data_IF_785530085508
#
_entry.id   IF_785530085508
#
_cell.length_a   1.000
_cell.length_b   1.000
_cell.length_c   1.000
_cell.angle_alpha   90.00
_cell.angle_beta   90.00
_cell.angle_gamma   90.00
#
_symmetry.space_group_name_H-M   'P 1'
#
loop_
_entity.id
_entity.type
_entity.pdbx_description
1 polymer ?
#
# COMPACT_ATOMS: atom_id res chain seq x y z
N UNK A 1 -5.49 -22.33 -19.41
CA UNK A 1 -4.44 -21.89 -20.35
C UNK A 1 -4.66 -20.16 -20.25
N UNK A 2 -3.72 -19.44 -19.44
CA UNK A 2 -4.19 -18.31 -19.12
C UNK A 2 -3.13 -17.40 -20.56
N UNK A 3 -4.55 -16.55 -21.33
CA UNK A 3 -3.54 -15.34 -22.01
C UNK A 3 -2.65 -14.99 -21.76
N UNK A 4 -0.65 -15.36 -22.12
CA UNK A 4 0.13 -14.44 -22.00
C UNK A 4 -0.14 -13.33 -22.59
N UNK A 5 -0.13 -12.20 -21.74
CA UNK A 5 -0.75 -10.78 -22.22
C UNK A 5 1.38 -10.47 -22.34
N UNK A 6 1.65 -10.45 -23.15
CA UNK A 6 3.01 -9.86 -23.32
C UNK A 6 3.57 -8.50 -22.95
N UNK A 7 3.39 -8.27 -21.88
CA UNK A 7 4.28 -6.83 -21.07
C UNK A 7 5.26 -6.28 -21.93
N UNK A 8 5.39 -4.98 -22.61
CA UNK A 8 6.18 -4.60 -23.24
C UNK A 8 6.64 -3.25 -22.35
N UNK A 9 7.74 -3.00 -22.53
CA UNK A 9 8.25 -1.34 -21.66
C UNK A 9 8.13 -0.26 -22.89
N UNK A 10 8.83 0.72 -22.24
CA UNK A 10 8.77 2.18 -22.85
C UNK A 10 9.50 2.16 -23.96
N UNK A 11 10.20 0.89 -24.21
CA UNK A 11 11.39 1.32 -25.83
C UNK A 11 10.36 -0.31 -26.52
N UNK A 12 9.13 -0.86 -26.16
CA UNK A 12 8.30 -1.61 -26.88
C UNK A 12 9.14 -3.03 -27.10
N UNK A 13 10.23 -3.56 -26.14
CA UNK A 13 10.85 -4.83 -25.68
C UNK A 13 9.67 -5.40 -24.80
N UNK A 14 9.88 -6.72 -25.33
CA UNK A 14 9.09 -7.71 -24.26
C UNK A 14 9.80 -7.87 -22.39
N UNK A 15 9.10 -7.28 -21.59
CA UNK A 15 9.83 -7.72 -19.93
C UNK A 15 9.81 -9.00 -19.81
N UNK A 16 10.69 -9.33 -19.72
CA UNK A 16 11.26 -11.13 -19.28
C UNK A 16 10.33 -11.49 -18.34
N UNK A 17 9.45 -12.29 -17.88
CA UNK A 17 8.23 -12.89 -16.58
C UNK A 17 9.23 -12.84 -15.54
N UNK A 18 10.40 -13.43 -15.48
CA UNK A 18 11.44 -14.12 -13.97
C UNK A 18 11.65 -12.99 -13.45
N UNK A 19 11.40 -11.52 -14.39
CA UNK A 19 12.13 -10.18 -14.00
C UNK A 19 11.20 -9.47 -13.05
N UNK A 20 9.66 -10.12 -13.30
CA UNK A 20 8.69 -8.82 -12.65
C UNK A 20 8.28 -9.59 -11.14
N UNK A 21 8.16 -8.68 -10.30
CA UNK A 21 8.47 -8.68 -8.88
C UNK A 21 7.13 -8.31 -8.43
N UNK A 22 6.12 -7.94 -9.16
CA UNK A 22 4.71 -7.89 -8.69
C UNK A 22 3.91 -6.49 -10.34
N UNK A 23 2.06 -7.56 -10.35
CA UNK A 23 1.48 -6.87 -10.88
C UNK A 23 0.02 -6.19 -10.81
N UNK A 24 -0.19 -5.15 -10.92
CA UNK A 24 -1.26 -3.82 -10.44
C UNK A 24 -1.47 -3.91 -11.39
N UNK A 25 -2.92 -3.08 -11.39
CA UNK A 25 -4.35 -3.03 -12.35
C UNK A 25 -3.93 -2.30 -13.28
N UNK A 26 -2.87 -1.33 -13.10
CA UNK A 26 -2.47 -0.40 -14.14
C UNK A 26 -0.37 0.14 -14.27
N UNK A 27 -0.08 -0.60 -13.05
CA UNK A 27 1.38 -0.69 -13.07
C UNK A 27 1.86 -2.17 -12.94
N UNK A 28 3.70 -2.18 -13.52
CA UNK A 28 4.31 -3.58 -13.34
C UNK A 28 5.40 -3.20 -12.57
N UNK A 29 5.55 -4.14 -11.58
CA UNK A 29 6.98 -3.76 -10.98
C UNK A 29 8.36 -5.14 -11.74
N UNK A 30 9.20 -4.31 -12.10
CA UNK A 30 10.14 -5.35 -12.56
C UNK A 30 11.35 -4.92 -11.78
N UNK A 31 12.23 -5.91 -11.55
CA UNK A 31 13.62 -6.01 -10.66
C UNK A 31 14.85 -5.94 -11.89
N UNK A 32 15.77 -5.05 -12.34
CA UNK A 32 16.59 -4.66 -13.24
C UNK A 32 18.13 -4.99 -11.59
N UNK A 33 18.59 -5.40 -11.86
CA UNK A 33 19.71 -5.30 -10.74
C UNK A 33 19.45 -4.80 -9.32
N UNK A 34 19.97 -4.00 -8.86
CA UNK A 34 19.75 -3.84 -7.42
C UNK A 34 18.65 -2.58 -7.13
N UNK A 35 17.82 -2.35 -8.54
CA UNK A 35 16.54 -2.00 -8.51
C UNK A 35 14.99 -2.32 -8.85
N UNK A 36 14.11 -2.03 -8.09
CA UNK A 36 12.87 -2.18 -8.34
C UNK A 36 12.41 -1.11 -9.29
N UNK A 37 11.51 -1.44 -10.99
CA UNK A 37 11.07 0.07 -11.60
C UNK A 37 9.94 -0.29 -11.56
N UNK A 38 8.95 0.44 -11.36
CA UNK A 38 7.52 0.49 -11.61
C UNK A 38 7.27 1.32 -12.58
N UNK A 39 6.36 0.72 -13.09
CA UNK A 39 6.16 1.26 -14.43
C UNK A 39 4.65 1.49 -14.79
N UNK A 40 3.70 1.63 -15.74
CA UNK A 40 2.76 1.86 -16.50
C UNK A 40 2.59 0.11 -17.46
N UNK A 41 1.40 -0.46 -16.82
CA UNK A 41 1.36 -1.79 -18.28
C UNK A 41 1.14 -1.35 -19.21
N UNK A 42 1.98 -1.96 -20.05
CA UNK A 42 1.33 -1.63 -21.50
C UNK A 42 1.73 -3.11 -22.20
N UNK A 43 0.26 -3.08 -22.89
CA UNK A 43 0.25 -4.60 -23.74
C UNK A 43 0.27 -4.11 -24.92
N UNK A 44 0.42 -5.29 -26.03
CA UNK A 44 0.91 -4.85 -27.46
C UNK A 44 -0.57 -4.28 -27.86
N UNK A 45 -2.11 -4.61 -27.30
CA UNK A 45 -3.49 -4.72 -27.96
C UNK A 45 -4.20 -3.63 -27.50
N UNK A 46 -3.04 -2.79 -26.10
CA UNK A 46 -3.79 -1.51 -25.50
C UNK A 46 -4.03 -0.32 -26.57
N UNK A 47 -5.09 0.54 -26.31
CA UNK A 47 -5.50 1.53 -26.80
C UNK A 47 -4.44 2.68 -26.43
N UNK A 48 -4.05 4.01 -27.03
CA UNK A 48 -2.82 4.56 -26.66
C UNK A 48 -3.84 5.25 -25.21
N UNK A 49 -5.44 5.35 -25.34
CA UNK A 49 -5.94 6.07 -24.30
C UNK A 49 -5.51 5.44 -23.09
N UNK A 50 -5.55 3.95 -23.58
CA UNK A 50 -5.38 2.96 -21.91
C UNK A 50 -4.15 3.05 -21.15
N UNK A 51 -3.37 3.20 -21.78
CA UNK A 51 -1.66 3.64 -22.00
C UNK A 51 -1.67 4.78 -21.58
N UNK A 52 -2.02 5.41 -21.89
CA UNK A 52 -2.36 7.09 -20.90
C UNK A 52 -2.72 7.33 -19.79
N UNK A 53 -3.81 6.63 -19.62
CA UNK A 53 -4.50 6.06 -18.45
C UNK A 53 -3.72 5.82 -17.16
N UNK A 54 -2.85 4.46 -17.76
CA UNK A 54 -1.85 4.16 -16.96
C UNK A 54 -0.90 4.81 -16.47
N UNK A 55 -0.20 5.49 -17.33
CA UNK A 55 1.00 6.13 -17.54
C UNK A 55 0.71 7.56 -16.32
N UNK A 56 -0.36 8.23 -16.16
CA UNK A 56 -1.25 8.88 -15.53
C UNK A 56 -1.10 8.57 -14.16
N UNK A 57 -1.62 7.56 -13.75
CA UNK A 57 -1.19 6.61 -12.27
C UNK A 57 0.11 6.88 -11.81
N UNK A 58 1.36 6.65 -12.86
CA UNK A 58 2.74 6.22 -12.25
C UNK A 58 3.19 8.02 -11.98
N UNK A 59 2.74 8.98 -13.01
CA UNK A 59 2.92 10.24 -12.79
C UNK A 59 2.17 10.86 -11.43
N UNK A 60 1.07 10.61 -11.10
CA UNK A 60 0.48 11.21 -10.14
C UNK A 60 1.46 10.50 -8.83
N UNK A 61 1.84 9.11 -8.79
CA UNK A 61 2.34 8.36 -7.71
C UNK A 61 4.09 9.34 -7.92
N UNK A 62 4.71 9.81 -8.63
CA UNK A 62 5.90 10.26 -8.59
C UNK A 62 6.06 11.86 -8.16
N UNK A 63 4.71 12.65 -7.75
CA UNK A 63 4.45 13.23 -7.25
C UNK A 63 4.02 13.19 -5.69
N UNK A 64 3.80 12.19 -5.66
CA UNK A 64 3.99 11.66 -4.10
C UNK A 64 5.43 11.56 -3.90
N UNK A 65 6.02 11.01 -4.07
CA UNK A 65 7.41 10.27 -4.39
C UNK A 65 8.25 12.06 -3.86
N UNK A 66 8.11 12.74 -4.54
CA UNK A 66 8.59 14.17 -4.50
C UNK A 66 8.58 15.09 -3.41
N UNK A 67 7.19 14.87 -2.85
CA UNK A 67 7.10 15.25 -1.54
C UNK A 67 7.61 14.87 -0.49
N UNK A 68 7.13 13.30 -0.37
CA UNK A 68 7.88 12.59 0.65
C UNK A 68 9.70 12.44 0.82
N UNK A 69 10.27 12.10 -0.37
CA UNK A 69 11.83 12.06 -0.50
C UNK A 69 12.00 13.65 -1.77
N UNK A 70 11.67 14.56 -1.09
CA UNK A 70 12.39 16.06 -1.86
C UNK A 70 14.27 16.22 -2.17
N UNK A 71 14.65 15.80 -1.40
CA UNK A 71 16.01 14.67 -1.91
C UNK A 71 16.33 13.54 -1.92
N UNK A 72 16.28 12.96 -2.84
CA UNK A 72 16.53 11.89 -3.46
C UNK A 72 17.78 10.99 -2.78
N UNK A 73 18.63 11.81 -2.53
CA UNK A 73 20.11 11.45 -1.56
C UNK A 73 19.66 11.57 -0.62
N UNK A 74 18.77 11.81 0.31
CA UNK A 74 18.60 11.81 1.52
C UNK A 74 17.16 10.78 1.67
N UNK A 75 17.31 9.44 2.34
CA UNK A 75 16.33 8.54 2.74
C UNK A 75 15.65 8.85 3.75
N UNK A 76 14.14 8.73 3.63
CA UNK A 76 13.42 9.01 4.79
C UNK A 76 13.26 7.28 5.55
N UNK A 77 13.36 7.24 6.53
CA UNK A 77 13.10 5.97 7.81
C UNK A 77 11.87 5.84 7.44
N UNK A 78 11.38 4.25 7.47
CA UNK A 78 10.69 3.85 7.52
C UNK A 78 9.73 3.86 6.12
N UNK A 79 10.39 4.46 4.69
CA UNK A 79 10.21 4.63 3.33
C UNK A 79 10.77 3.99 2.68
N UNK A 80 10.52 3.23 1.89
CA UNK A 80 11.58 2.35 0.80
C UNK A 80 12.43 3.76 0.35
N UNK A 81 13.72 3.80 -0.07
CA UNK A 81 14.22 4.69 -0.86
C UNK A 81 13.78 4.83 -2.34
N UNK A 82 13.33 6.07 -2.47
CA UNK A 82 13.53 6.47 -4.17
C UNK A 82 14.51 6.77 -4.89
N UNK A 83 15.03 5.77 -5.61
CA UNK A 83 16.30 6.48 -5.86
C UNK A 83 16.35 7.19 -7.76
N UNK A 84 15.22 7.16 -8.01
CA UNK A 84 15.24 8.51 -9.56
C UNK A 84 13.36 8.02 -9.71
N UNK A 85 13.34 9.17 -10.71
CA UNK A 85 11.59 9.46 -11.17
C UNK A 85 12.05 9.28 -13.21
N UNK A 86 12.94 8.68 -13.73
CA UNK A 86 12.93 8.80 -14.74
C UNK A 86 11.80 8.47 -15.66
N UNK A 87 11.38 9.51 -17.07
CA UNK A 87 10.25 9.59 -17.68
C UNK A 87 8.74 8.92 -16.86
N UNK A 88 8.25 7.81 -17.33
CA UNK A 88 7.17 7.67 -16.62
C UNK A 88 7.02 6.63 -15.66
N UNK A 89 8.31 6.43 -14.86
CA UNK A 89 9.09 5.34 -14.10
C UNK A 89 9.23 5.81 -13.02
N UNK A 90 9.18 5.01 -12.51
CA UNK A 90 9.46 5.23 -10.40
C UNK A 90 10.98 3.85 -10.49
N UNK A 91 11.86 4.45 -10.03
CA UNK A 91 13.32 3.96 -9.67
C UNK A 91 13.08 3.42 -8.06
N UNK A 92 13.03 2.35 -7.57
CA UNK A 92 13.00 2.04 -5.90
C UNK A 92 14.41 0.97 -5.51
N UNK A 93 14.88 1.20 -4.34
CA UNK A 93 15.54 0.10 -3.91
C UNK A 93 14.85 -1.25 -3.90
N UNK A 94 15.49 -1.89 -4.36
CA UNK A 94 15.49 -3.33 -4.20
C UNK A 94 15.22 -3.70 -3.24
N UNK A 95 13.91 -4.60 -2.78
CA UNK A 95 13.76 -5.04 -1.08
C UNK A 95 13.83 -6.43 -1.13
N UNK A 96 14.87 -7.32 -1.07
CA UNK A 96 15.07 -8.74 -1.46
C UNK A 96 14.62 -9.24 -0.36
N UNK A 97 14.10 -8.95 0.39
CA UNK A 97 13.15 -9.85 1.61
C UNK A 97 11.56 -10.00 0.58
N UNK A 98 11.35 -9.36 0.55
CA UNK A 98 10.03 -9.19 -0.42
C UNK A 98 9.18 -8.55 0.34
N UNK A 99 7.81 -9.05 -0.45
CA UNK A 99 6.66 -8.52 1.23
C UNK A 99 6.55 -8.83 2.37
N UNK A 100 6.41 -7.98 3.30
CA UNK A 100 5.64 -9.26 4.82
C UNK A 100 5.04 -9.94 4.71
N UNK A 101 3.59 -9.66 3.70
CA UNK A 101 2.54 -10.45 3.35
C UNK A 101 3.18 -11.68 3.21
N UNK A 102 4.11 -11.90 2.02
CA UNK A 102 4.78 -12.97 1.68
C UNK A 102 6.13 -14.00 2.60
N UNK A 103 6.20 -12.92 3.10
CA UNK A 103 7.18 -13.63 4.96
C UNK A 103 6.53 -13.94 5.64
N UNK A 104 5.19 -13.49 6.55
CA UNK A 104 4.06 -14.01 7.57
C UNK A 104 3.38 -15.37 6.51
N UNK A 105 3.25 -15.36 5.03
CA UNK A 105 3.00 -16.94 4.50
C UNK A 105 3.58 -18.19 4.36
N UNK A 106 4.78 -17.84 4.66
CA UNK A 106 5.74 -18.13 4.60
C UNK A 106 6.16 -19.04 6.48
N UNK A 107 5.50 -18.48 7.47
CA UNK A 107 5.62 -18.66 8.79
C UNK A 107 4.14 -19.24 9.62
N UNK A 108 3.03 -19.07 8.46
CA UNK A 108 1.90 -19.37 9.32
C UNK A 108 1.14 -19.88 7.80
N UNK A 109 -0.65 -20.60 8.55
CA UNK A 109 -1.65 -21.36 7.37
C UNK A 109 -2.19 -19.99 6.88
N UNK A 110 -2.50 -20.43 5.50
CA UNK A 110 -2.84 -19.99 4.54
C UNK A 110 -4.39 -19.54 4.54
N UNK A 111 -5.02 -17.98 4.87
CA UNK A 111 -6.12 -18.19 4.29
C UNK A 111 -6.42 -16.38 3.65
N UNK A 112 -7.26 -16.90 1.57
CA UNK A 112 -7.61 -16.34 0.62
C UNK A 112 -8.70 -15.26 1.09
N UNK A 113 -8.96 -14.09 0.62
CA UNK A 113 -8.83 -13.40 -0.38
C UNK A 113 -8.44 -12.00 -0.50
N UNK A 114 -7.95 -10.82 -0.65
CA UNK A 114 -7.68 -9.66 -0.53
C UNK A 114 -8.15 -8.70 -1.37
N UNK A 115 -9.48 -7.85 -1.34
CA UNK A 115 -9.47 -6.97 -1.59
C UNK A 115 -9.06 -5.30 -1.80
N UNK A 116 -9.09 -4.37 -2.71
CA UNK A 116 -8.14 -2.97 -2.65
C UNK A 116 -9.30 -1.74 -2.13
N UNK A 117 -8.71 -1.43 -1.47
CA UNK A 117 -8.29 0.61 -2.03
C UNK A 117 -7.57 1.72 -0.96
N UNK A 118 -7.14 1.48 0.87
CA UNK A 118 -6.30 2.19 0.94
C UNK A 118 -5.00 1.09 0.82
N UNK A 119 -4.06 1.70 1.08
CA UNK A 119 -3.07 1.33 1.29
C UNK A 119 -1.70 0.52 2.37
N UNK A 120 -2.48 0.77 3.48
CA UNK A 120 -1.64 0.48 4.84
C UNK A 120 -1.64 -1.12 5.07
N UNK A 121 -1.01 -1.81 4.11
CA UNK A 121 -1.44 -3.63 4.06
C UNK A 121 0.08 -4.48 4.17
N UNK A 122 -0.03 -5.26 4.26
CA UNK A 122 1.32 -6.09 4.71
C UNK A 122 1.85 -6.51 3.20
N UNK A 123 1.12 -6.62 2.21
CA UNK A 123 1.60 -6.39 0.86
C UNK A 123 2.83 -5.20 0.12
N UNK A 124 2.42 -4.08 1.04
CA UNK A 124 3.23 -3.29 0.41
C UNK A 124 4.17 -2.15 1.38
N UNK A 125 4.21 -3.38 2.63
CA UNK A 125 5.16 -3.58 3.61
C UNK A 125 6.58 -4.13 2.98
N UNK A 126 7.44 -3.65 2.70
CA UNK A 126 8.67 -4.61 2.13
C UNK A 126 9.89 -4.39 3.14
N UNK A 127 10.63 -6.30 2.64
CA UNK A 127 11.86 -6.39 3.93
C UNK A 127 12.79 -6.84 3.12
N UNK A 128 14.31 -5.49 3.47
CA UNK A 128 15.54 -5.95 3.02
C UNK A 128 16.14 -7.17 3.71
N UNK A 129 17.01 -7.66 3.24
CA UNK A 129 17.99 -8.89 3.85
C UNK A 129 18.19 -8.86 5.00
N UNK A 130 18.24 -7.98 5.62
CA UNK A 130 18.35 -7.81 7.12
C UNK A 130 16.87 -7.83 8.51
N UNK A 131 15.51 -7.95 7.64
CA UNK A 131 14.79 -7.77 7.93
C UNK A 131 14.29 -6.18 8.40
N UNK A 132 14.61 -5.03 7.63
CA UNK A 132 14.25 -4.13 7.91
C UNK A 132 12.64 -3.69 7.17
N UNK A 133 11.99 -2.85 7.76
CA UNK A 133 10.69 -2.68 7.31
C UNK A 133 10.86 -1.50 6.74
N UNK A 134 9.86 -0.94 5.61
CA UNK A 134 9.65 0.21 5.08
C UNK A 134 8.27 -0.42 4.03
N UNK A 135 7.45 0.65 3.66
CA UNK A 135 6.39 1.25 3.13
C UNK A 135 6.96 1.90 1.97
N UNK A 136 6.43 1.01 0.92
CA UNK A 136 6.87 1.04 -0.34
C UNK A 136 6.12 1.50 -1.70
N UNK A 137 4.69 1.09 -1.14
CA UNK A 137 3.37 1.09 -2.64
C UNK A 137 2.66 2.34 -2.01
N UNK A 138 2.61 3.62 -3.10
CA UNK A 138 1.89 4.80 -2.95
C UNK A 138 0.67 5.32 -3.74
N UNK A 139 0.74 4.32 -4.66
CA UNK A 139 -0.21 4.61 -5.73
C UNK A 139 -1.52 5.10 -5.39
N UNK A 140 -1.96 4.91 -4.15
CA UNK A 140 -3.25 5.21 -3.65
C UNK A 140 -3.36 6.44 -2.44
N UNK A 141 -2.24 6.85 -2.87
CA UNK A 141 -1.78 8.09 -1.67
C UNK A 141 -2.33 9.41 -2.32
N UNK A 142 -3.21 9.88 -1.85
CA UNK A 142 -3.96 11.33 -2.02
C UNK A 142 -2.98 12.38 -1.48
N UNK A 143 -2.62 13.39 -2.56
CA UNK A 143 -1.88 14.48 -1.98
C UNK A 143 -2.92 15.52 -1.32
N UNK A 144 -2.77 15.77 0.39
CA UNK A 144 -3.73 17.01 0.86
C UNK A 144 -2.58 18.19 0.71
N UNK A 145 -3.57 19.67 0.60
CA UNK A 145 -3.21 20.87 0.91
C UNK A 145 -2.52 20.80 2.24
N UNK A 146 -1.59 21.97 2.37
CA UNK A 146 -0.80 21.85 3.57
C UNK A 146 -1.74 22.25 5.22
N UNK A 147 -2.55 23.10 4.55
CA UNK A 147 -3.38 23.50 5.57
C UNK A 147 -5.01 22.73 5.80
N UNK A 148 -4.79 21.31 5.53
CA UNK A 148 -5.86 20.75 5.60
C UNK A 148 -5.97 19.97 6.83
N UNK A 149 -7.12 20.01 7.75
CA UNK A 149 -7.02 19.34 8.67
C UNK A 149 -7.68 17.75 8.80
N UNK A 150 -6.16 17.10 9.05
CA UNK A 150 -6.16 15.48 8.45
C UNK A 150 -6.89 14.86 9.18
N UNK A 151 -7.80 15.47 10.59
CA UNK A 151 -8.68 14.37 11.18
C UNK A 151 -10.12 14.23 10.76
N UNK A 152 -10.43 15.37 9.89
CA UNK A 152 -11.93 15.64 9.04
C UNK A 152 -11.50 15.82 7.63
N UNK A 153 -10.54 14.77 6.98
CA UNK A 153 -10.15 15.07 5.73
C UNK A 153 -10.14 13.62 5.10
N UNK A 154 -11.39 13.45 4.32
CA UNK A 154 -11.09 12.51 3.15
C UNK A 154 -10.62 12.61 1.91
N UNK A 155 -10.31 11.74 1.16
CA UNK A 155 -9.94 11.57 -0.09
C UNK A 155 -11.25 11.78 -1.25
N UNK A 156 -11.28 11.68 -2.11
CA UNK A 156 -12.14 11.09 -3.32
C UNK A 156 -13.13 9.59 -2.90
N UNK A 157 -12.12 8.80 -2.42
CA UNK A 157 -12.31 7.54 -2.47
C UNK A 157 -13.06 7.08 -0.54
N UNK A 158 -12.94 8.20 0.20
CA UNK A 158 -13.54 8.24 1.65
C UNK A 158 -12.25 7.45 2.44
N UNK A 159 -11.32 7.93 1.68
CA UNK A 159 -9.97 7.03 2.58
C UNK A 159 -9.18 8.18 3.39
N UNK A 160 -9.62 8.08 5.12
CA UNK A 160 -9.22 9.29 6.11
C UNK A 160 -7.81 8.90 6.73
N UNK A 161 -7.20 9.52 7.74
CA UNK A 161 -6.50 8.81 8.66
C UNK A 161 -6.88 8.02 9.31
N UNK A 162 -8.35 7.57 9.45
CA UNK A 162 -8.77 6.84 10.84
C UNK A 162 -8.70 5.37 9.67
N UNK A 163 -9.06 5.42 8.41
CA UNK A 163 -9.20 4.80 7.82
C UNK A 163 -7.84 3.73 7.58
N UNK A 164 -6.75 4.60 7.58
CA UNK A 164 -5.54 4.07 7.25
C UNK A 164 -5.16 3.33 8.95
N UNK A 165 -5.55 4.36 10.00
CA UNK A 165 -4.98 3.36 11.39
C UNK A 165 -5.59 2.25 11.41
N UNK A 166 -6.72 1.78 11.11
CA UNK A 166 -7.83 0.94 11.23
C UNK A 166 -6.98 -0.17 10.40
N UNK A 167 -5.89 0.02 9.27
CA UNK A 167 -5.87 -1.10 8.47
C UNK A 167 -4.34 -1.56 9.26
N UNK A 168 -3.64 -0.51 9.69
CA UNK A 168 -2.22 -0.52 10.40
C UNK A 168 -2.68 -1.59 11.70
N UNK A 169 -3.59 -1.54 12.16
CA UNK A 169 -4.62 -1.91 13.13
C UNK A 169 -4.30 -4.00 12.30
N UNK A 170 -4.39 -3.61 11.48
CA UNK A 170 -5.38 -5.30 10.58
C UNK A 170 -3.29 -5.69 10.65
N UNK A 171 -2.66 -4.76 9.68
CA UNK A 171 -1.11 -5.45 9.78
C UNK A 171 -0.90 -5.73 11.10
N UNK A 172 -1.10 -4.94 12.46
CA UNK A 172 -0.39 -5.62 13.74
C UNK A 172 -1.08 -7.14 13.89
N UNK A 173 -2.35 -7.34 13.77
CA UNK A 173 -2.95 -8.51 14.29
C UNK A 173 -2.49 -9.29 13.38
N UNK A 174 -1.84 -9.42 11.98
CA UNK A 174 -1.25 -9.96 11.18
C UNK A 174 -0.04 -10.72 11.60
N UNK A 175 0.63 -9.70 11.84
CA UNK A 175 1.97 -9.57 12.06
C UNK A 175 1.83 -10.79 13.69
N UNK A 176 0.98 -10.58 14.91
CA UNK A 176 1.32 -11.26 16.19
C UNK A 176 0.00 -12.53 15.49
N UNK A 177 -0.59 -12.84 15.10
CA UNK A 177 -1.25 -13.97 14.71
C UNK A 177 -1.48 -14.81 13.55
N UNK A 178 0.22 -14.11 12.71
CA UNK A 178 0.19 -14.76 11.57
C UNK A 178 -0.99 -15.23 10.43
N UNK A 179 -2.09 -14.63 10.65
CA UNK A 179 -3.59 -14.91 9.90
C UNK A 179 -4.07 -13.49 9.28
N UNK A 180 -3.79 -13.48 7.95
CA UNK A 180 -4.55 -12.90 7.32
C UNK A 180 -6.26 -12.40 7.09
N UNK A 181 -6.46 -11.77 7.56
CA UNK A 181 -7.70 -11.33 7.95
C UNK A 181 -8.84 -10.81 7.01
N UNK A 182 -8.23 -10.99 5.50
CA UNK A 182 -8.96 -10.44 4.25
C UNK A 182 -10.32 -9.42 4.17
N UNK A 183 -9.43 -8.61 5.04
CA UNK A 183 -11.02 -7.62 5.43
C UNK A 183 -10.89 -6.55 4.51
N UNK A 184 -12.09 -5.97 3.62
CA UNK A 184 -11.78 -4.82 2.78
C UNK A 184 -12.78 -3.93 3.85
N UNK A 185 -12.31 -2.16 3.45
CA UNK A 185 -13.09 -1.28 3.94
C UNK A 185 -13.93 -0.94 3.29
N UNK A 186 -14.16 -1.47 2.05
CA UNK A 186 -14.67 -1.23 0.77
C UNK A 186 -16.38 -1.82 0.43
N UNK A 187 -17.00 -0.68 0.84
CA UNK A 187 -18.46 -1.23 0.11
C UNK A 187 -18.87 -0.41 -1.24
N UNK A 188 -19.29 -1.46 -2.10
CA UNK A 188 -19.98 -1.07 -3.19
C UNK A 188 -21.26 -0.49 -2.67
N UNK A 189 -21.12 0.87 -3.53
CA UNK A 189 -22.43 2.12 -2.85
C UNK A 189 -23.47 1.96 -4.13
N UNK A 190 -23.62 1.09 -4.32
CA UNK A 190 -24.96 0.54 -5.44
C UNK A 190 -24.62 1.30 -7.18
N UNK A 191 -23.37 1.59 -7.02
CA UNK A 191 -22.53 2.35 -8.75
C UNK A 191 -21.14 1.37 -8.89
N UNK A 192 -20.39 1.75 -9.58
CA UNK A 192 -18.94 1.46 -9.94
C UNK A 192 -17.80 1.90 -9.55
N UNK A 193 -18.21 2.81 -7.90
CA UNK A 193 -17.43 3.49 -6.87
C UNK A 193 -17.35 2.46 -5.77
N UNK A 194 -16.60 2.23 -5.44
CA UNK A 194 -15.87 1.83 -3.90
C UNK A 194 -15.62 2.92 -3.24
N UNK A 195 -16.40 3.08 -2.23
CA UNK A 195 -16.23 3.83 -1.10
C UNK A 195 -15.94 3.34 -0.18
N UNK A 196 -14.46 3.55 0.64
CA UNK A 196 -13.99 3.08 2.03
C UNK A 196 -15.06 3.51 3.28
N UNK A 197 -15.17 3.14 4.28
CA UNK A 197 -16.11 3.16 5.43
C UNK A 197 -15.27 2.73 6.76
N UNK A 198 -15.06 3.08 7.66
CA UNK A 198 -14.66 2.76 9.13
C UNK A 198 -15.45 1.47 9.40
N UNK A 199 -14.81 0.32 9.55
CA UNK A 199 -15.64 -0.56 9.98
C UNK A 199 -16.06 -0.87 11.15
N UNK A 200 -17.36 -1.30 11.32
CA UNK A 200 -18.16 -1.51 12.29
C UNK A 200 -16.92 -2.50 13.51
N UNK A 201 -16.92 -2.75 14.34
CA UNK A 201 -15.96 -3.79 15.28
C UNK A 201 -16.06 -5.12 15.21
N UNK A 202 -17.71 -5.48 14.75
CA UNK A 202 -17.70 -7.12 14.90
C UNK A 202 -17.22 -7.52 13.53
N UNK A 203 -17.00 -6.80 12.47
CA UNK A 203 -16.05 -7.07 11.30
C UNK A 203 -15.06 -7.79 11.36
N UNK A 204 -14.10 -6.89 12.61
CA UNK A 204 -12.87 -7.49 12.85
C UNK A 204 -12.52 -8.18 13.67
N UNK A 205 -11.61 -8.76 13.72
CA UNK A 205 -10.86 -10.09 14.39
C UNK A 205 -10.85 -9.63 16.16
N UNK A 206 -11.44 -11.06 16.25
CA UNK A 206 -11.46 -10.81 18.06
C UNK A 206 -10.22 -11.10 18.68
N UNK A 207 -9.90 -10.05 19.09
CA UNK A 207 -8.45 -10.36 20.18
C UNK A 207 -8.55 -11.08 21.13
N UNK A 208 -7.56 -12.69 21.17
CA UNK A 208 -7.31 -13.52 22.28
C UNK A 208 -7.17 -12.74 23.41
N UNK A 209 -6.68 -13.10 24.65
CA UNK A 209 -6.30 -12.89 25.83
C UNK A 209 -4.65 -12.41 25.52
N UNK A 210 -4.13 -13.37 24.92
CA UNK A 210 -2.56 -13.91 24.30
C UNK A 210 -2.45 -12.79 23.38
N UNK A 211 -2.54 -11.94 23.07
CA UNK A 211 -2.11 -10.89 22.03
C UNK A 211 -1.77 -9.88 23.44
N UNK A 212 -0.04 -9.43 22.84
CA UNK A 212 0.49 -8.78 23.94
C UNK A 212 0.23 -7.65 23.39
N UNK A 213 0.33 -6.76 22.18
CA UNK A 213 -0.56 -5.50 22.21
C UNK A 213 -1.61 -5.51 21.70
N UNK A 214 -2.19 -5.79 22.52
CA UNK A 214 -3.84 -5.61 22.04
C UNK A 214 -4.44 -4.28 22.39
N UNK A 215 -3.89 -3.38 22.90
CA UNK A 215 -4.53 -2.30 23.25
C UNK A 215 -4.04 -1.20 21.92
N UNK A 216 -3.23 -1.51 21.75
CA UNK A 216 -2.67 -0.84 20.42
C UNK A 216 -3.45 -0.98 19.55
N UNK A 217 -3.93 -2.18 19.28
CA UNK A 217 -5.10 -2.93 17.69
C UNK A 217 -6.26 -2.71 18.06
N UNK A 218 -6.62 -2.60 19.14
CA UNK A 218 -8.13 -1.97 19.48
C UNK A 218 -8.33 -0.37 19.68
N UNK A 219 -6.91 0.22 19.79
CA UNK A 219 -6.90 1.80 19.47
C UNK A 219 -7.02 2.09 17.77
N UNK A 220 -6.26 1.04 17.19
CA UNK A 220 -6.61 1.53 15.79
C UNK A 220 -7.58 1.04 15.20
N UNK A 221 -8.61 0.63 15.67
CA UNK A 221 -9.78 0.10 15.64
C UNK A 221 -10.84 0.85 15.94
N UNK A 222 -10.78 1.44 16.61
CA UNK A 222 -11.77 2.75 17.17
C UNK A 222 -11.48 3.95 16.68
N UNK A 223 -12.38 4.82 15.49
CA UNK A 223 -12.31 6.10 15.14
C UNK A 223 -12.26 7.10 15.63
N UNK A 224 -10.94 7.71 15.79
CA UNK A 224 -10.89 8.75 16.80
C UNK A 224 -9.91 8.41 17.82
N UNK A 225 -9.79 6.54 17.85
CA UNK A 225 -8.89 6.20 19.12
C UNK A 225 -7.80 6.65 18.99
N UNK A 226 -6.58 7.49 18.47
CA UNK A 226 -5.80 8.54 18.86
C UNK A 226 -5.31 9.86 18.35
N UNK A 227 -7.02 10.36 18.50
CA UNK A 227 -6.52 11.98 18.29
C UNK A 227 -7.97 12.51 19.54
N UNK A 228 -8.46 11.63 20.29
CA UNK A 228 -9.63 12.16 21.71
C UNK A 228 -8.58 12.81 22.78
N UNK A 229 -7.24 11.76 22.99
CA UNK A 229 -6.66 12.29 24.48
C UNK A 229 -5.82 13.38 24.21
N UNK A 230 -6.42 14.82 24.46
CA UNK A 230 -5.42 15.77 24.57
C UNK A 230 -6.59 16.98 25.05
N UNK A 231 -8.05 16.48 26.08
CA UNK A 231 -8.63 17.44 26.78
C UNK A 231 -9.19 16.76 27.64
N UNK A 232 -8.33 15.67 28.11
CA UNK A 232 -8.90 14.79 29.81
C UNK A 232 -7.71 15.27 30.47
N UNK A 233 -7.19 16.24 31.52
CA UNK A 233 -6.76 16.35 32.58
C UNK A 233 -6.86 15.61 33.95
N UNK A 234 -6.42 13.99 33.60
CA UNK A 234 -6.56 13.33 34.99
C UNK A 234 -4.95 13.85 36.04
N UNK A 235 -5.25 14.66 37.29
CA UNK A 235 -4.04 14.32 38.13
C UNK A 235 -3.72 13.87 38.58
N UNK A 236 -2.09 13.82 38.85
CA UNK A 236 -1.76 13.50 39.66
C UNK A 236 -2.68 12.68 41.07
#
# INVERSE_FOLDING_TARGET
MSAVYWLIDDEGHYIKAHTILATGDAAVVVQRDDVAIKMAIVYKNFTLEKVEENRHGIRREQEVWQRIQPNIDTPVEGIVHCLGLPGDTIELRYMSGGTLSKFLKHRARPSIELQKRCDILSRNILLDGSLNVVIADLGASTIMPIDTVMMDAVDDYNCSIWTDLCQLGLVFYEIITGTQTGISLYHSSGGDDLIAVFPSRDILPSLGKRIWDRDIIETCWREGGYGTEGAGGGGF
#
